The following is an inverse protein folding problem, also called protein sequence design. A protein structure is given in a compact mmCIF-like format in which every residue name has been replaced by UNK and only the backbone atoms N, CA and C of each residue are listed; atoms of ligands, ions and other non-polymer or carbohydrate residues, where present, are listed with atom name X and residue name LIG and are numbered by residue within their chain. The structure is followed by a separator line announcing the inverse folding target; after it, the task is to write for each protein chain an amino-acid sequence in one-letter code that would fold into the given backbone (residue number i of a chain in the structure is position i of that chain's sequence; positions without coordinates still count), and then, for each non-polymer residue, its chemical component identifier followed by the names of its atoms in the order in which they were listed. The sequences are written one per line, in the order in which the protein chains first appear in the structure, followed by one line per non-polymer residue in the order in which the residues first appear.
data_IF_512844019640
#
_entry.id   IF_512844019640
#
_cell.length_a   1.000
_cell.length_b   1.000
_cell.length_c   1.000
_cell.angle_alpha   90.00
_cell.angle_beta   90.00
_cell.angle_gamma   90.00
#
_symmetry.space_group_name_H-M   'P 1'
#
loop_
_entity.id
_entity.type
_entity.pdbx_description
1 polymer ?
#
# COMPACT_ATOMS: atom_id res chain seq x y z
N UNK A 1 -1.61 10.87 -15.55
CA UNK A 1 -1.80 9.41 -15.31
C UNK A 1 -3.09 10.01 -14.80
N UNK A 2 -4.26 9.04 -15.87
CA UNK A 2 -6.14 9.16 -15.24
C UNK A 2 -6.06 7.78 -14.51
N UNK A 3 -6.84 8.41 -13.56
CA UNK A 3 -6.98 7.01 -12.27
C UNK A 3 -8.28 6.75 -13.03
N UNK A 4 -8.36 5.06 -12.89
CA UNK A 4 -9.13 4.73 -12.94
C UNK A 4 -10.75 4.98 -12.01
N UNK A 5 -11.79 5.73 -11.61
CA UNK A 5 -12.70 5.59 -9.93
C UNK A 5 -12.60 4.23 -9.84
N UNK A 6 -12.81 3.88 -8.26
CA UNK A 6 -13.76 2.88 -7.77
C UNK A 6 -12.17 1.67 -8.00
N UNK A 7 -10.58 1.98 -8.34
CA UNK A 7 -10.04 1.26 -8.58
C UNK A 7 -8.63 1.42 -7.74
N UNK A 8 -9.27 0.73 -6.15
CA UNK A 8 -7.89 1.06 -5.65
C UNK A 8 -6.86 -0.54 -5.83
N UNK A 9 -6.80 -1.42 -6.75
CA UNK A 9 -6.43 -2.10 -7.51
C UNK A 9 -5.28 -1.90 -8.45
N UNK A 10 -5.46 -0.29 -8.92
CA UNK A 10 -4.64 0.69 -9.46
C UNK A 10 -3.41 0.89 -8.89
N UNK A 11 -3.59 1.25 -7.30
CA UNK A 11 -2.94 1.89 -6.28
C UNK A 11 -1.45 1.20 -5.94
N UNK A 12 -0.99 1.83 -6.29
CA UNK A 12 0.37 1.29 -5.69
C UNK A 12 0.71 1.51 -3.83
N UNK A 13 0.13 3.27 -3.94
CA UNK A 13 -0.08 3.18 -2.61
C UNK A 13 -0.74 2.59 -1.22
N UNK A 14 -1.75 2.11 -2.07
CA UNK A 14 -2.82 0.99 -0.60
C UNK A 14 -2.50 0.14 -0.39
N UNK A 15 -0.96 -0.72 -0.88
CA UNK A 15 -0.25 -1.71 -0.15
C UNK A 15 0.86 -0.99 0.14
N UNK A 16 1.58 -0.09 0.32
CA UNK A 16 2.29 0.63 1.13
C UNK A 16 1.77 0.98 2.74
N UNK A 17 0.41 1.40 2.44
CA UNK A 17 -0.77 1.80 3.59
C UNK A 17 -0.98 0.45 4.28
N UNK A 18 -1.30 -0.59 3.54
CA UNK A 18 -1.33 -2.01 4.29
C UNK A 18 -0.25 -2.50 5.24
N UNK A 19 1.08 -2.40 4.33
CA UNK A 19 2.39 -2.33 4.92
C UNK A 19 2.75 -1.68 6.60
N UNK A 20 2.47 -0.45 6.38
CA UNK A 20 2.56 0.77 7.37
C UNK A 20 0.81 0.37 8.22
N UNK A 21 0.12 0.22 8.28
CA UNK A 21 -1.04 -0.19 9.41
C UNK A 21 -0.47 -1.44 10.10
N UNK A 22 0.09 -2.45 9.58
CA UNK A 22 0.34 -3.63 10.22
C UNK A 22 1.89 -3.60 11.01
N UNK A 23 2.86 -2.90 10.32
CA UNK A 23 4.14 -2.96 10.89
C UNK A 23 3.62 -1.72 12.46
N UNK A 24 3.34 -0.69 12.52
CA UNK A 24 2.68 0.33 13.89
C UNK A 24 1.87 -0.48 14.41
N UNK A 25 1.12 -1.24 14.01
CA UNK A 25 0.51 -1.95 14.94
C UNK A 25 0.42 -2.92 15.00
N UNK A 26 1.80 -3.78 14.97
CA UNK A 26 2.45 -5.17 15.26
C UNK A 26 2.11 -5.42 16.45
N UNK A 27 2.26 -6.64 17.22
CA UNK A 27 2.26 -6.88 18.63
C UNK A 27 1.39 -6.50 19.38
N UNK A 28 0.04 -6.19 18.58
CA UNK A 28 -1.08 -5.13 19.11
C UNK A 28 -0.79 -3.69 19.98
N UNK A 29 0.55 -2.95 19.70
CA UNK A 29 0.59 -1.73 19.85
C UNK A 29 -0.16 -0.84 20.23
N UNK A 30 -0.61 -0.14 20.52
CA UNK A 30 -1.65 1.10 20.85
C UNK A 30 -0.78 2.18 21.54
N UNK A 31 -1.12 3.66 20.87
CA UNK A 31 -0.65 4.62 21.17
C UNK A 31 -1.48 5.88 21.81
N UNK A 32 -1.25 6.02 22.78
CA UNK A 32 -1.75 7.23 23.85
C UNK A 32 -2.11 8.36 23.27
N UNK A 33 -1.20 8.95 22.65
CA UNK A 33 -1.32 9.91 21.81
C UNK A 33 -0.92 10.09 20.19
N UNK A 34 -1.49 11.26 19.63
CA UNK A 34 -0.97 11.81 18.83
C UNK A 34 0.54 11.42 17.83
N UNK A 35 1.19 12.21 19.24
CA UNK A 35 2.57 12.07 18.41
C UNK A 35 3.58 10.56 18.76
N UNK A 36 3.35 9.72 19.46
CA UNK A 36 3.76 8.53 19.37
C UNK A 36 3.66 7.94 18.42
N UNK A 37 1.95 8.06 17.77
CA UNK A 37 1.39 7.29 16.10
C UNK A 37 2.38 7.95 15.52
N UNK A 38 2.82 9.02 15.29
CA UNK A 38 3.35 9.49 14.16
C UNK A 38 4.85 9.29 14.26
N UNK A 39 5.53 9.01 15.05
CA UNK A 39 6.65 8.42 15.47
C UNK A 39 6.90 7.12 15.20
N UNK A 40 5.78 6.12 15.07
CA UNK A 40 5.69 5.42 14.78
C UNK A 40 5.70 5.07 13.63
N UNK A 41 4.79 5.48 12.72
CA UNK A 41 4.61 5.66 11.49
C UNK A 41 5.55 6.31 10.90
N UNK A 42 6.57 6.86 10.76
CA UNK A 42 7.71 7.60 10.73
C UNK A 42 9.05 6.61 10.50
N UNK A 43 9.14 6.01 11.35
CA UNK A 43 9.30 4.83 12.27
C UNK A 43 9.72 3.46 11.12
N UNK A 44 8.51 3.10 10.69
CA UNK A 44 7.74 1.90 9.89
C UNK A 44 8.08 2.48 8.31
N UNK A 45 7.69 3.83 8.39
CA UNK A 45 8.30 4.38 6.87
C UNK A 45 9.49 4.05 6.63
N UNK A 46 10.65 4.38 7.51
CA UNK A 46 11.74 4.51 7.33
C UNK A 46 12.53 2.79 7.33
N UNK A 47 11.98 1.94 7.42
CA UNK A 47 11.77 0.11 7.47
C UNK A 47 11.32 -0.50 6.22
N UNK A 48 10.46 0.79 5.15
CA UNK A 48 10.00 0.16 3.88
C UNK A 48 11.22 -0.52 3.41
N UNK A 49 11.58 -1.94 3.24
CA UNK A 49 12.04 -2.19 1.83
C UNK A 49 12.13 -1.60 0.72
N UNK A 50 12.97 -0.98 -0.04
CA UNK A 50 13.38 -0.27 -1.57
C UNK A 50 12.88 -0.99 -2.43
N UNK A 51 13.36 -2.70 -2.05
CA UNK A 51 12.82 -3.57 -3.20
C UNK A 51 11.19 -3.68 -3.00
N UNK A 52 10.83 -4.21 -1.96
CA UNK A 52 9.54 -3.84 -1.72
C UNK A 52 8.88 -2.95 -2.72
N UNK A 53 9.10 -1.72 -2.59
CA UNK A 53 8.53 -0.19 -3.35
C UNK A 53 8.75 -0.38 -5.31
N UNK A 54 9.70 -0.75 -5.30
CA UNK A 54 10.42 -1.50 -6.82
C UNK A 54 9.29 -2.48 -7.17
N UNK A 55 9.43 -3.86 -6.42
CA UNK A 55 8.21 -4.79 -6.98
C UNK A 55 6.84 -3.74 -7.01
N UNK A 56 6.49 -3.12 -6.55
CA UNK A 56 5.10 -2.33 -6.15
C UNK A 56 5.15 -1.57 -7.20
N UNK A 57 6.20 -0.92 -7.90
CA UNK A 57 6.08 -0.18 -9.14
C UNK A 57 5.70 -0.80 -10.21
N UNK A 58 6.63 -2.26 -10.75
CA UNK A 58 6.84 -3.37 -11.03
C UNK A 58 5.79 -4.02 -11.69
N UNK A 59 5.02 -4.34 -10.62
CA UNK A 59 3.66 -4.76 -10.81
C UNK A 59 2.57 -3.94 -11.88
N UNK A 60 2.82 -3.08 -11.15
CA UNK A 60 1.36 -1.77 -12.10
C UNK A 60 1.36 -2.75 -13.45
N UNK A 61 1.98 -2.31 -14.47
CA UNK A 61 1.60 -2.84 -16.16
C UNK A 61 0.89 -4.32 -16.14
N UNK A 62 1.25 -5.06 -15.34
CA UNK A 62 0.27 -6.61 -14.99
C UNK A 62 -1.22 -6.20 -14.32
N UNK A 63 -1.12 -5.44 -13.30
CA UNK A 63 -2.35 -4.78 -12.35
C UNK A 63 -3.10 -4.55 -13.36
N UNK A 64 -3.03 -3.66 -14.21
CA UNK A 64 -3.86 -2.50 -15.20
C UNK A 64 -3.97 -3.37 -16.32
N UNK A 65 -3.52 -4.33 -16.85
CA UNK A 65 -3.49 -5.61 -17.72
C UNK A 65 -4.52 -6.14 -17.21
N UNK A 66 -4.34 -7.10 -15.87
CA UNK A 66 -5.70 -7.68 -15.32
C UNK A 66 -6.74 -6.98 -15.15
N UNK A 67 -6.87 -5.78 -14.70
CA UNK A 67 -8.21 -4.76 -14.48
C UNK A 67 -8.86 -5.02 -16.14
N UNK A 68 -8.33 -4.49 -16.86
CA UNK A 68 -9.16 -4.28 -18.57
C UNK A 68 -9.04 -5.43 -18.78
N UNK A 69 -8.47 -6.53 -18.54
CA UNK A 69 -9.23 -8.02 -19.24
C UNK A 69 -10.14 -8.76 -18.16
N UNK A 70 -10.89 -7.71 -16.69
CA UNK A 70 -11.71 -8.12 -16.59
C UNK A 70 -12.75 -7.29 -16.08
N UNK A 71 -12.47 -6.11 -17.45
CA UNK A 71 -13.34 -4.99 -17.91
C UNK A 71 -13.84 -4.47 -16.90
N UNK A 72 -12.68 -3.59 -16.09
CA UNK A 72 -12.76 -2.85 -14.51
C UNK A 72 -13.21 -3.95 -13.53
N UNK A 73 -13.12 -4.70 -13.51
CA UNK A 73 -13.73 -5.79 -12.58
C UNK A 73 -12.32 -5.91 -11.02
N UNK A 74 -12.18 -6.35 -10.15
CA UNK A 74 -11.69 -6.60 -9.01
C UNK A 74 -10.92 -7.93 -9.58
N UNK A 75 -9.14 -7.44 -8.95
CA UNK A 75 -7.99 -8.55 -9.71
C UNK A 75 -7.22 -8.95 -7.67
N UNK A 76 -7.22 -9.57 -7.75
CA UNK A 76 -6.67 -10.32 -6.57
C UNK A 76 -4.73 -9.89 -6.81
N UNK A 77 -4.40 -9.03 -5.99
CA UNK A 77 -3.18 -8.84 -5.64
C UNK A 77 -2.71 -8.33 -4.56
#
# INVERSE_FOLDING_TARGET
MDWPACSPDANPMENIRGFLVRDVYAQCRTFTNTDELKDAIITAWHRLDVQLLKRLVESMPNRIFEITSKGGGPINY
#
